data_IF_160457466282
#
_entry.id   IF_160457466282
#
_cell.length_a   1.000
_cell.length_b   1.000
_cell.length_c   1.000
_cell.angle_alpha   90.00
_cell.angle_beta   90.00
_cell.angle_gamma   90.00
#
_symmetry.space_group_name_H-M   'P 1'
#
loop_
_entity.id
_entity.type
_entity.pdbx_description
1 polymer ?
#
# COMPACT_ATOMS: atom_id res chain seq x y z
N UNK A 1 -43.49 13.55 -44.75
CA UNK A 1 -41.92 12.62 -44.49
C UNK A 1 -41.54 12.99 -43.54
N UNK A 2 -41.69 12.24 -42.23
CA UNK A 2 -40.82 12.78 -41.17
C UNK A 2 -39.66 12.06 -41.10
N UNK A 3 -38.53 13.19 -41.03
CA UNK A 3 -37.20 12.14 -40.91
C UNK A 3 -36.78 12.06 -39.67
N UNK A 4 -36.98 10.74 -39.13
CA UNK A 4 -36.81 9.96 -37.74
C UNK A 4 -34.72 9.79 -37.49
N UNK A 5 -34.29 10.90 -37.78
CA UNK A 5 -32.78 10.93 -37.30
C UNK A 5 -33.26 11.14 -35.30
N UNK A 6 -32.83 10.03 -34.79
CA UNK A 6 -32.89 9.53 -34.04
C UNK A 6 -32.24 7.94 -32.84
N UNK A 7 -31.32 8.22 -32.60
CA UNK A 7 -30.63 7.48 -31.46
C UNK A 7 -30.32 5.93 -32.47
N UNK A 8 -30.12 6.50 -33.49
CA UNK A 8 -29.73 5.11 -34.14
C UNK A 8 -28.32 4.52 -34.29
N UNK A 9 -27.58 4.40 -32.42
CA UNK A 9 -26.59 3.54 -32.37
C UNK A 9 -27.12 2.53 -31.99
N UNK A 10 -26.45 1.61 -32.83
CA UNK A 10 -27.03 -0.12 -32.87
C UNK A 10 -26.99 -0.36 -31.13
N UNK A 11 -28.22 -1.07 -30.49
CA UNK A 11 -28.51 -1.59 -29.09
C UNK A 11 -27.56 -2.33 -28.22
N UNK A 12 -26.10 -2.72 -29.26
CA UNK A 12 -25.42 -3.70 -29.00
C UNK A 12 -24.26 -3.71 -28.22
N UNK A 13 -23.30 -2.19 -28.54
CA UNK A 13 -22.58 -1.74 -28.43
C UNK A 13 -22.60 -0.91 -26.76
N UNK A 14 -24.07 -0.34 -26.43
CA UNK A 14 -24.05 -0.39 -25.22
C UNK A 14 -24.55 -1.25 -23.99
N UNK A 15 -25.35 -2.27 -24.44
CA UNK A 15 -25.42 -3.04 -24.02
C UNK A 15 -23.66 -4.43 -22.99
N UNK A 16 -22.87 -4.31 -23.92
CA UNK A 16 -21.72 -4.58 -23.69
C UNK A 16 -20.98 -4.14 -22.79
N UNK A 17 -20.78 -2.72 -22.60
CA UNK A 17 -19.99 -2.00 -22.00
C UNK A 17 -20.67 -1.91 -20.64
N UNK A 18 -22.21 -1.52 -20.63
CA UNK A 18 -22.85 -2.36 -18.96
C UNK A 18 -22.45 -3.75 -18.40
N UNK A 19 -21.97 -4.57 -19.19
CA UNK A 19 -21.98 -6.11 -18.70
C UNK A 19 -20.44 -5.99 -18.34
N UNK A 20 -19.21 -5.15 -18.96
CA UNK A 20 -18.16 -5.57 -18.73
C UNK A 20 -18.17 -4.27 -17.35
N UNK A 21 -18.51 -3.33 -17.39
CA UNK A 21 -18.18 -2.33 -16.25
C UNK A 21 -19.16 -3.02 -14.81
N UNK A 22 -20.34 -3.81 -15.39
CA UNK A 22 -20.60 -4.20 -13.95
C UNK A 22 -19.67 -5.74 -13.54
N UNK A 23 -18.75 -6.15 -14.47
CA UNK A 23 -17.50 -6.95 -14.19
C UNK A 23 -16.74 -6.56 -13.56
N UNK A 24 -15.78 -5.52 -14.07
CA UNK A 24 -15.37 -4.55 -13.67
C UNK A 24 -15.42 -4.32 -12.33
N UNK A 25 -16.69 -3.55 -11.34
CA UNK A 25 -17.03 -3.44 -10.52
C UNK A 25 -17.16 -4.53 -9.37
N UNK A 26 -17.31 -5.78 -9.99
CA UNK A 26 -16.94 -6.64 -8.57
C UNK A 26 -15.82 -7.24 -8.62
N UNK A 27 -14.87 -7.46 -9.57
CA UNK A 27 -13.60 -7.85 -9.83
C UNK A 27 -12.68 -6.70 -8.65
N UNK A 28 -13.25 -5.54 -8.42
CA UNK A 28 -12.34 -4.12 -7.86
C UNK A 28 -12.69 -4.24 -6.21
N UNK A 29 -14.21 -4.39 -6.26
CA UNK A 29 -14.86 -5.04 -5.00
C UNK A 29 -14.35 -6.03 -4.28
N UNK A 30 -13.96 -7.53 -4.68
CA UNK A 30 -13.40 -8.30 -4.55
C UNK A 30 -11.83 -8.44 -4.55
N UNK A 31 -11.22 -7.64 -5.31
CA UNK A 31 -9.52 -7.18 -5.03
C UNK A 31 -9.49 -6.43 -3.71
N UNK A 32 -10.54 -5.04 -3.57
CA UNK A 32 -10.37 -4.43 -2.66
C UNK A 32 -10.73 -5.66 -1.44
N UNK A 33 -11.41 -5.81 -1.07
CA UNK A 33 -12.34 -7.18 -0.13
C UNK A 33 -10.88 -8.07 0.43
N UNK A 34 -10.11 -8.71 -0.46
CA UNK A 34 -9.46 -9.95 -0.66
C UNK A 34 -7.91 -9.11 0.22
N UNK A 35 -7.86 -8.13 -0.34
CA UNK A 35 -6.70 -7.40 -0.15
C UNK A 35 -5.62 -7.61 -1.73
N UNK A 36 -5.10 -6.68 -1.93
CA UNK A 36 -4.50 -6.85 -3.29
C UNK A 36 -2.88 -7.22 -2.62
N UNK A 37 -2.41 -7.44 -1.34
CA UNK A 37 -1.08 -8.06 -1.02
C UNK A 37 -1.39 -9.66 -1.72
N UNK A 38 -2.01 -10.42 -1.36
CA UNK A 38 -2.14 -11.77 -1.38
C UNK A 38 -2.23 -11.79 -3.07
N UNK A 39 -2.46 -11.20 -3.79
CA UNK A 39 -2.49 -11.25 -5.65
C UNK A 39 -1.51 -10.43 -6.27
N UNK A 40 -1.04 -9.54 -5.62
CA UNK A 40 0.80 -8.96 -6.12
C UNK A 40 1.65 -9.97 -5.24
N UNK A 41 1.82 -10.69 -4.06
CA UNK A 41 2.93 -11.66 -3.74
C UNK A 41 2.78 -13.19 -4.79
N UNK A 42 1.98 -13.31 -5.46
CA UNK A 42 1.58 -14.49 -6.07
C UNK A 42 1.99 -13.99 -7.61
N UNK A 43 1.70 -12.89 -8.01
CA UNK A 43 1.98 -12.53 -9.39
C UNK A 43 3.19 -11.95 -9.58
N UNK A 44 3.63 -10.97 -8.43
CA UNK A 44 4.78 -10.33 -8.03
C UNK A 44 6.54 -11.21 -7.64
N UNK A 45 6.05 -11.89 -7.26
CA UNK A 45 6.97 -13.24 -6.62
C UNK A 45 7.76 -13.86 -7.36
N UNK A 46 7.89 -13.25 -8.90
CA UNK A 46 9.05 -13.65 -9.72
C UNK A 46 10.24 -13.15 -9.46
N UNK A 47 10.19 -11.78 -9.53
CA UNK A 47 11.35 -10.80 -9.50
C UNK A 47 11.94 -10.44 -8.41
N UNK A 48 12.97 -10.49 -7.63
CA UNK A 48 13.60 -9.52 -6.51
C UNK A 48 13.33 -9.39 -4.49
N UNK A 49 14.06 -9.95 -3.97
CA UNK A 49 13.86 -9.68 -2.94
C UNK A 49 12.69 -8.87 -1.91
N UNK A 50 11.74 -9.03 -1.62
CA UNK A 50 10.59 -8.67 -1.49
C UNK A 50 10.94 -7.43 -0.43
N UNK A 51 11.57 -6.24 -0.85
CA UNK A 51 12.09 -5.26 -0.05
C UNK A 51 10.81 -4.67 0.89
N UNK A 52 10.84 -4.68 1.68
CA UNK A 52 9.03 -4.29 2.47
C UNK A 52 9.47 -2.89 3.47
N UNK A 53 11.21 -2.10 3.19
CA UNK A 53 11.36 -1.11 3.54
C UNK A 53 10.37 0.57 3.11
N UNK A 54 9.85 0.23 1.62
CA UNK A 54 9.06 1.43 1.76
C UNK A 54 7.65 1.25 2.35
N UNK A 55 6.85 0.20 2.04
CA UNK A 55 5.79 -0.31 3.03
C UNK A 55 5.86 -0.19 4.50
N UNK A 56 6.82 0.00 5.45
CA UNK A 56 7.18 0.26 7.03
C UNK A 56 7.16 1.53 6.82
N UNK A 57 8.22 2.13 5.54
CA UNK A 57 7.96 3.81 5.71
C UNK A 57 6.77 4.42 5.88
N UNK A 58 5.84 3.87 5.01
CA UNK A 58 4.56 4.99 4.98
C UNK A 58 3.80 4.74 5.92
N UNK A 59 3.65 3.36 6.92
CA UNK A 59 3.02 3.13 7.94
C UNK A 59 3.50 4.57 9.32
N UNK A 60 4.67 4.04 9.28
CA UNK A 60 5.46 5.39 10.20
C UNK A 60 5.15 6.42 9.56
N UNK A 61 5.03 7.19 8.37
CA UNK A 61 4.85 8.31 8.30
C UNK A 61 3.21 8.53 8.66
N UNK A 62 2.14 7.63 8.30
CA UNK A 62 0.75 7.84 8.92
C UNK A 62 0.91 7.85 10.34
N UNK A 63 1.15 6.90 11.08
CA UNK A 63 1.47 6.66 12.30
C UNK A 63 1.56 8.13 13.44
N UNK A 64 2.80 8.64 12.43
CA UNK A 64 3.39 9.96 12.86
C UNK A 64 1.89 10.97 12.28
N UNK A 65 1.74 10.54 11.34
CA UNK A 65 0.36 11.96 11.20
C UNK A 65 -1.11 11.77 11.77
N UNK A 66 -0.67 10.76 12.08
CA UNK A 66 -2.31 9.96 13.37
C UNK A 66 -2.19 10.25 14.41
N UNK A 67 -0.27 10.56 15.07
CA UNK A 67 -0.43 11.18 16.36
C UNK A 67 -0.49 9.45 17.02
N UNK A 68 -0.24 8.55 16.66
CA UNK A 68 -0.34 7.40 17.22
C UNK A 68 0.68 6.67 17.52
N UNK A 69 0.76 6.86 18.89
CA UNK A 69 2.44 7.21 20.13
C UNK A 69 2.33 5.24 19.95
N UNK A 70 1.45 4.59 20.27
CA UNK A 70 1.92 2.85 20.35
C UNK A 70 2.22 2.21 18.92
N UNK A 71 1.48 2.83 18.00
CA UNK A 71 2.27 2.54 16.82
C UNK A 71 3.48 2.84 16.29
N UNK A 72 4.22 4.20 16.37
CA UNK A 72 4.97 4.38 16.10
C UNK A 72 6.25 4.69 17.73
N UNK A 73 6.06 4.59 18.66
CA UNK A 73 6.96 4.19 19.40
C UNK A 73 7.33 2.67 20.16
N UNK A 74 6.28 2.07 20.06
CA UNK A 74 6.07 0.52 20.49
C UNK A 74 6.11 -0.69 19.67
N UNK A 75 5.20 -0.47 18.80
CA UNK A 75 5.00 -1.36 17.95
C UNK A 75 5.65 -1.74 17.13
N UNK A 76 6.08 -3.06 17.74
CA UNK A 76 7.32 -4.10 16.08
C UNK A 76 7.55 -3.94 15.04
N UNK A 77 7.90 -3.69 14.15
CA UNK A 77 7.94 -3.82 13.02
C UNK A 77 8.87 -4.40 12.22
N UNK A 78 9.01 -5.61 11.63
CA UNK A 78 10.09 -6.37 10.41
C UNK A 78 9.81 -5.31 9.34
N UNK A 79 11.43 -5.47 8.88
CA UNK A 79 12.28 -4.19 7.58
C UNK A 79 12.47 -5.49 6.69
N UNK A 80 12.25 -6.21 6.14
CA UNK A 80 13.29 -7.15 5.07
C UNK A 80 13.64 -6.17 3.85
N UNK A 81 14.86 -5.88 3.98
CA UNK A 81 15.69 -5.40 2.85
C UNK A 81 16.15 -6.65 1.54
N UNK A 82 16.55 -5.60 0.24
CA UNK A 82 16.67 -6.48 -1.03
C UNK A 82 17.29 -7.26 -0.65
N UNK A 83 18.52 -7.37 0.04
CA UNK A 83 19.61 -8.39 0.39
C UNK A 83 18.96 -9.29 1.27
N UNK A 84 17.72 -9.53 1.58
CA UNK A 84 17.19 -10.50 2.24
C UNK A 84 17.15 -10.49 3.71
N UNK A 85 18.02 -9.35 4.39
CA UNK A 85 18.31 -9.45 5.82
C UNK A 85 16.96 -8.55 6.46
N UNK A 86 16.48 -9.32 7.51
CA UNK A 86 15.39 -8.84 8.34
C UNK A 86 15.75 -8.13 9.77
N UNK A 87 15.19 -6.61 9.92
CA UNK A 87 15.69 -6.07 10.44
C UNK A 87 14.57 -6.31 11.76
N UNK A 88 14.44 -5.80 12.77
CA UNK A 88 13.16 -5.62 13.88
C UNK A 88 13.53 -4.34 14.66
N UNK A 89 11.87 -3.46 14.61
CA UNK A 89 11.89 -2.39 15.40
C UNK A 89 10.78 -1.84 15.38
N UNK A 90 10.75 -0.98 16.29
CA UNK A 90 9.69 0.49 15.74
C UNK A 90 10.50 1.39 15.29
N UNK A 91 9.35 2.46 14.76
CA UNK A 91 9.40 3.13 13.75
C UNK A 91 10.45 4.56 14.51
N UNK A 92 10.01 4.86 15.48
CA UNK A 92 11.01 5.04 16.54
C UNK A 92 13.15 4.86 16.42
N UNK A 93 12.45 3.24 16.70
CA UNK A 93 14.14 2.47 16.72
C UNK A 93 14.77 2.88 15.53
N UNK A 94 13.68 2.99 14.09
CA UNK A 94 14.35 2.97 12.72
C UNK A 94 14.68 4.72 12.46
N UNK A 95 14.29 5.75 13.18
CA UNK A 95 14.10 6.85 12.86
C UNK A 95 15.58 7.01 13.45
N UNK A 96 16.07 6.61 15.00
CA UNK A 96 16.85 7.15 15.91
C UNK A 96 18.27 6.17 15.99
N UNK A 97 18.55 5.55 15.63
CA UNK A 97 19.46 4.41 15.63
C UNK A 97 19.78 4.27 14.54
N UNK A 98 21.28 4.84 14.82
CA UNK A 98 22.23 5.11 13.62
C UNK A 98 22.72 3.85 12.33
N UNK A 99 22.52 2.53 13.31
CA UNK A 99 22.89 1.26 12.91
C UNK A 99 21.68 1.20 12.24
N UNK A 100 20.04 0.71 12.47
CA UNK A 100 19.11 0.81 11.27
C UNK A 100 18.74 1.60 10.57
N UNK A 101 18.93 3.03 10.94
CA UNK A 101 19.00 4.09 10.02
C UNK A 101 19.72 4.06 8.68
N UNK A 102 20.81 3.70 8.85
CA UNK A 102 21.98 3.27 7.67
C UNK A 102 21.13 2.44 6.88
N UNK A 103 20.98 1.36 7.80
CA UNK A 103 20.33 -0.03 6.50
C UNK A 103 19.31 0.05 5.86
N UNK A 104 18.61 1.18 6.47
CA UNK A 104 17.51 1.23 5.37
C UNK A 104 17.55 2.59 4.59
N UNK A 105 18.75 2.83 4.59
CA UNK A 105 19.41 4.47 3.93
C UNK A 105 18.30 5.60 4.32
N UNK A 106 18.05 5.97 5.67
CA UNK A 106 17.25 6.96 6.38
C UNK A 106 15.63 7.37 5.93
N UNK A 107 15.19 5.78 5.25
CA UNK A 107 14.03 6.10 4.44
C UNK A 107 12.68 6.29 5.60
N UNK A 108 13.02 6.40 6.82
CA UNK A 108 12.07 6.52 8.03
C UNK A 108 12.81 8.00 8.57
N UNK A 109 11.62 8.82 9.03
CA UNK A 109 11.99 10.17 9.49
C UNK A 109 11.30 10.27 10.65
N UNK A 110 12.00 10.71 11.43
CA UNK A 110 12.21 11.19 13.43
C UNK A 110 10.74 11.94 13.45
N UNK A 111 10.00 11.40 14.08
CA UNK A 111 8.51 12.50 14.48
C UNK A 111 9.04 13.10 16.12
N UNK A 112 8.90 14.48 16.01
CA UNK A 112 9.15 14.85 16.84
C UNK A 112 8.00 14.79 17.73
N UNK A 113 8.41 14.51 19.23
CA UNK A 113 7.41 15.00 20.26
C UNK A 113 6.38 13.77 20.22
N UNK A 114 6.58 12.94 19.47
CA UNK A 114 5.54 11.56 19.57
C UNK A 114 5.86 10.67 20.39
N UNK A 115 7.22 10.29 20.68
CA UNK A 115 7.48 8.84 21.66
C UNK A 115 8.34 10.26 22.58
N UNK A 116 7.60 10.45 23.89
CA UNK A 116 7.82 11.37 25.05
C UNK A 116 7.92 9.33 25.92
N UNK A 117 9.16 9.36 26.14
CA UNK A 117 9.45 8.17 27.19
C UNK A 117 9.21 8.58 28.65
N UNK A 118 8.05 8.20 29.01
CA UNK A 118 8.31 8.22 30.35
C UNK A 118 9.64 7.75 31.46
#
# INVERSE_FOLDING_TARGET
>A
MINKRGAEGTPTGTIVVLIIGLVVLVLIIVGFSMGWNNLFSKIFGFGGGKSNVGSVSSNCVASCQLNDQYSFCTEERSVTLGNGTTLKGSCNQFATMDNLKSQIGGAIKECPGLCIQP
#
